data_IF_178123329390
#
_entry.id   IF_178123329390
#
_cell.length_a   1.000
_cell.length_b   1.000
_cell.length_c   1.000
_cell.angle_alpha   90.00
_cell.angle_beta   90.00
_cell.angle_gamma   90.00
#
_symmetry.space_group_name_H-M   'P 1'
#
loop_
_entity.id
_entity.type
_entity.pdbx_description
1 polymer ?
#
# COMPACT_ATOMS: atom_id res chain seq x y z
N UNK A 1 -14.30 4.34 15.10
CA UNK A 1 -13.43 3.46 15.02
C UNK A 1 -11.83 3.67 14.69
N UNK A 2 -11.83 5.07 13.67
CA UNK A 2 -10.35 5.54 13.89
C UNK A 2 -9.69 5.74 15.08
N UNK A 3 -9.87 6.56 15.70
CA UNK A 3 -9.47 6.47 17.29
C UNK A 3 -9.05 5.88 18.14
N UNK A 4 -10.17 5.45 18.18
CA UNK A 4 -9.84 3.52 18.75
C UNK A 4 -8.55 2.79 18.54
N UNK A 5 -8.87 2.68 17.44
CA UNK A 5 -7.72 1.68 16.86
C UNK A 5 -5.89 2.99 16.86
N UNK A 6 -6.47 4.19 16.58
CA UNK A 6 -4.88 4.61 17.52
C UNK A 6 -4.50 5.04 18.81
N UNK A 7 -6.26 5.07 19.58
CA UNK A 7 -5.64 4.16 20.61
C UNK A 7 -4.91 3.02 21.28
N UNK A 8 -5.10 2.30 20.49
CA UNK A 8 -4.72 0.48 20.64
C UNK A 8 -2.97 0.43 20.11
N UNK A 9 -2.74 1.49 18.82
CA UNK A 9 -1.13 1.06 18.19
C UNK A 9 -0.89 2.07 19.56
N UNK A 10 -1.45 3.08 20.34
CA UNK A 10 -0.32 3.82 21.37
C UNK A 10 -0.35 3.35 22.53
N UNK A 11 -1.19 2.08 23.09
CA UNK A 11 -1.23 1.38 24.09
C UNK A 11 0.17 0.30 23.62
N UNK A 12 0.19 -0.35 22.75
CA UNK A 12 0.97 -1.49 22.31
C UNK A 12 2.39 -0.52 22.10
N UNK A 13 2.43 0.89 22.41
CA UNK A 13 3.55 1.64 22.07
C UNK A 13 4.03 1.99 20.53
N UNK A 14 3.19 1.40 19.78
CA UNK A 14 3.44 2.12 18.45
C UNK A 14 3.46 3.46 18.02
N UNK A 15 4.20 4.32 18.12
CA UNK A 15 4.10 5.58 17.96
C UNK A 15 4.32 6.64 16.56
N UNK A 16 4.07 5.75 15.38
CA UNK A 16 4.31 5.98 14.22
C UNK A 16 3.21 4.78 13.17
N UNK A 17 2.55 5.57 12.35
CA UNK A 17 1.56 4.46 11.82
C UNK A 17 1.70 4.81 10.10
N UNK A 18 1.74 4.17 9.57
CA UNK A 18 1.93 4.62 7.71
C UNK A 18 0.87 3.51 6.85
N UNK A 19 0.01 4.30 6.99
CA UNK A 19 -1.08 3.48 5.99
C UNK A 19 -1.07 3.68 4.12
N UNK A 20 -0.94 2.69 3.59
CA UNK A 20 -0.61 2.86 2.32
C UNK A 20 -1.84 2.21 1.82
N UNK A 21 -2.61 2.91 1.88
CA UNK A 21 -3.73 2.86 0.44
C UNK A 21 -5.11 3.56 1.73
N UNK A 22 -5.61 4.88 0.90
CA UNK A 22 -7.12 5.51 1.88
C UNK A 22 -7.81 6.34 1.05
N UNK A 23 -9.11 6.90 1.08
CA UNK A 23 -9.86 8.00 0.39
C UNK A 23 -9.27 9.17 0.63
N UNK A 24 -9.98 10.25 -0.15
CA UNK A 24 -9.47 11.52 0.19
C UNK A 24 -9.94 12.11 1.05
N UNK A 25 -11.25 11.41 1.79
CA UNK A 25 -11.99 11.55 2.61
C UNK A 25 -10.98 11.37 3.98
N UNK A 26 -10.26 10.25 4.46
CA UNK A 26 -9.50 9.35 5.29
C UNK A 26 -8.00 10.57 5.04
N UNK A 27 -7.67 11.12 4.20
CA UNK A 27 -6.03 11.75 4.04
C UNK A 27 -6.89 13.52 5.12
N UNK A 28 -8.11 13.59 5.43
CA UNK A 28 -8.18 14.45 6.16
C UNK A 28 -8.44 14.05 7.74
N UNK A 29 -8.36 13.00 8.16
CA UNK A 29 -8.61 12.34 9.27
C UNK A 29 -7.11 12.73 10.15
N UNK A 30 -5.89 12.62 9.10
CA UNK A 30 -4.53 12.44 9.84
C UNK A 30 -4.46 13.88 10.63
N UNK A 31 -5.10 14.83 9.79
CA UNK A 31 -4.99 15.95 10.14
C UNK A 31 -5.28 16.40 11.58
N UNK A 32 -6.87 15.74 11.95
CA UNK A 32 -7.68 16.01 12.66
C UNK A 32 -7.05 15.20 14.55
N UNK A 33 -6.05 14.26 14.20
CA UNK A 33 -5.73 13.35 14.85
C UNK A 33 -4.22 13.94 14.95
N UNK A 34 -3.37 14.57 14.12
CA UNK A 34 -2.34 15.26 14.62
C UNK A 34 -1.59 15.25 15.88
N UNK A 35 -2.53 16.02 16.38
CA UNK A 35 -2.58 16.94 17.51
C UNK A 35 -3.27 15.88 18.51
N UNK A 36 -3.64 15.10 18.89
CA UNK A 36 -4.17 14.01 19.67
C UNK A 36 -3.23 13.52 20.69
N UNK A 37 -3.21 13.53 22.08
CA UNK A 37 -1.96 13.02 22.48
C UNK A 37 -1.95 11.44 22.68
N UNK A 38 -3.21 10.72 22.23
CA UNK A 38 -3.50 9.44 21.91
C UNK A 38 -2.89 8.84 20.76
N UNK A 39 -2.75 9.59 19.57
CA UNK A 39 -2.52 9.41 18.18
C UNK A 39 -0.82 9.05 17.85
N UNK A 40 -0.36 7.79 17.61
CA UNK A 40 0.52 7.93 16.93
C UNK A 40 0.88 8.99 15.69
N UNK A 41 2.28 9.61 15.24
CA UNK A 41 2.16 9.99 14.12
C UNK A 41 1.78 9.47 12.84
N UNK A 42 0.79 9.76 12.20
CA UNK A 42 0.24 9.06 10.98
C UNK A 42 0.79 10.03 9.74
N UNK A 43 1.56 9.04 9.01
CA UNK A 43 1.85 8.70 7.44
C UNK A 43 0.35 8.23 6.42
N UNK A 44 0.07 9.07 5.41
CA UNK A 44 -0.74 8.36 4.78
C UNK A 44 -0.46 8.96 3.08
N UNK A 45 -0.95 7.92 2.40
CA UNK A 45 -1.13 8.22 1.39
C UNK A 45 -2.93 8.35 0.68
N UNK A 46 -3.16 8.95 -0.30
CA UNK A 46 -4.53 9.18 -1.29
C UNK A 46 -5.14 7.63 -1.63
N UNK A 47 -6.03 7.85 -2.43
CA UNK A 47 -6.32 6.78 -3.39
C UNK A 47 -5.05 5.88 -4.05
N UNK A 48 -5.40 4.31 -4.23
CA UNK A 48 -3.76 3.77 -4.85
C UNK A 48 -4.04 4.23 -6.09
N UNK A 49 -2.85 4.28 -7.07
CA UNK A 49 -2.92 4.51 -8.82
C UNK A 49 -2.67 3.04 -8.96
N UNK A 50 -3.51 2.55 -9.62
CA UNK A 50 -3.49 1.08 -10.06
C UNK A 50 -3.91 0.90 -11.68
N UNK A 51 -3.14 -0.45 -12.41
CA UNK A 51 -3.72 -0.50 -13.61
C UNK A 51 -4.72 -1.55 -13.48
N UNK A 52 -5.66 -2.07 -12.67
CA UNK A 52 -6.66 -2.33 -12.80
C UNK A 52 -7.42 -2.08 -11.20
N UNK A 53 -8.59 -1.71 -11.62
CA UNK A 53 -9.20 -1.45 -10.51
C UNK A 53 -11.09 -3.02 -10.18
N UNK A 54 -10.45 -3.60 -9.09
CA UNK A 54 -11.53 -4.71 -8.76
C UNK A 54 -12.99 -4.27 -9.06
N UNK A 55 -14.07 -4.82 -9.43
CA UNK A 55 -15.48 -4.39 -9.64
C UNK A 55 -15.93 -4.13 -8.38
N UNK A 56 -16.02 -4.59 -7.37
CA UNK A 56 -16.34 -4.24 -5.76
C UNK A 56 -16.20 -2.75 -5.53
N UNK A 57 -14.77 -2.10 -5.94
CA UNK A 57 -14.25 -1.09 -5.82
C UNK A 57 -14.84 0.32 -6.51
N UNK A 58 -15.45 -0.18 -7.79
CA UNK A 58 -15.86 0.27 -9.02
C UNK A 58 -17.02 1.49 -8.41
N UNK A 59 -16.90 2.81 -8.63
CA UNK A 59 -17.94 3.74 -8.80
C UNK A 59 -18.45 4.09 -7.09
N UNK A 60 -17.44 4.10 -6.47
CA UNK A 60 -17.68 4.67 -5.14
C UNK A 60 -17.19 6.39 -4.96
N UNK A 61 -17.22 6.84 -5.96
CA UNK A 61 -17.45 8.59 -6.08
C UNK A 61 -15.95 9.14 -5.48
N UNK A 62 -16.45 10.14 -4.17
CA UNK A 62 -15.56 10.46 -3.09
C UNK A 62 -14.81 9.60 -2.45
N UNK A 63 -15.24 8.66 -2.16
CA UNK A 63 -14.29 7.29 -1.58
C UNK A 63 -13.92 6.53 -2.18
N UNK A 64 -13.66 6.60 -3.07
CA UNK A 64 -12.91 5.89 -4.22
C UNK A 64 -11.39 5.54 -3.63
N UNK A 65 -10.97 4.27 -3.37
CA UNK A 65 -9.51 3.77 -3.19
C UNK A 65 -8.98 3.60 -4.16
N UNK A 66 -9.54 3.38 -5.37
CA UNK A 66 -8.39 3.21 -6.21
C UNK A 66 -8.48 4.14 -7.10
N UNK A 67 -7.45 4.42 -8.22
CA UNK A 67 -7.51 5.30 -9.78
C UNK A 67 -7.26 5.05 -10.51
N UNK A 68 -7.56 4.24 -11.35
CA UNK A 68 -6.94 3.84 -12.49
C UNK A 68 -6.23 4.12 -13.57
N UNK A 69 -5.06 3.95 -13.89
CA UNK A 69 -3.71 4.53 -14.73
C UNK A 69 -4.17 4.01 -16.02
N UNK A 70 -4.95 4.49 -16.97
CA UNK A 70 -4.88 4.43 -18.56
C UNK A 70 -3.91 4.73 -19.26
N UNK A 71 -3.87 5.82 -19.31
CA UNK A 71 -2.59 6.35 -20.56
C UNK A 71 -2.05 7.34 -19.49
N UNK A 72 -0.23 7.70 -19.81
CA UNK A 72 0.87 8.46 -19.18
C UNK A 72 -0.34 9.62 -18.53
N UNK A 73 -0.79 10.40 -19.33
CA UNK A 73 -1.34 11.87 -19.46
C UNK A 73 -2.46 11.58 -17.91
N UNK A 74 -3.39 10.61 -18.16
CA UNK A 74 -4.19 10.40 -16.94
C UNK A 74 -3.43 9.88 -15.82
N UNK A 75 -2.33 9.20 -15.74
CA UNK A 75 -1.36 8.82 -14.61
C UNK A 75 -0.64 10.14 -14.43
N UNK A 76 -0.23 10.83 -14.90
CA UNK A 76 0.28 12.18 -14.37
C UNK A 76 -0.82 13.27 -14.22
N UNK A 77 -2.17 13.54 -14.59
CA UNK A 77 -3.21 13.96 -14.19
C UNK A 77 -3.61 13.29 -12.70
N UNK A 78 -3.99 11.97 -12.27
CA UNK A 78 -4.19 11.12 -11.05
C UNK A 78 -2.99 11.50 -9.46
N UNK A 79 -1.86 11.88 -10.14
CA UNK A 79 -1.00 12.54 -9.17
C UNK A 79 -1.30 13.78 -8.73
N UNK A 80 -1.38 14.50 -10.15
CA UNK A 80 -1.68 15.99 -9.79
C UNK A 80 -3.29 16.17 -8.39
N UNK A 81 -4.32 15.42 -9.02
CA UNK A 81 -5.78 15.40 -8.48
C UNK A 81 -5.46 14.85 -6.81
N UNK A 82 -4.18 14.32 -6.44
CA UNK A 82 -3.59 14.30 -5.06
C UNK A 82 -3.15 15.75 -4.00
N UNK A 83 -2.59 16.07 -5.06
CA UNK A 83 -1.33 16.81 -3.75
C UNK A 83 -2.35 17.73 -3.21
N UNK A 84 -3.45 18.62 -3.57
CA UNK A 84 -4.19 19.34 -2.64
C UNK A 84 -4.91 18.65 -1.47
N UNK A 85 -5.18 17.86 -1.51
CA UNK A 85 -5.09 16.63 -0.31
C UNK A 85 -3.62 16.57 0.56
N UNK A 86 -2.69 16.56 -0.05
CA UNK A 86 -1.48 16.40 0.64
C UNK A 86 -0.61 15.38 0.95
N UNK A 87 -0.81 14.19 0.49
CA UNK A 87 -0.27 13.04 0.86
C UNK A 87 0.73 13.10 1.74
N UNK A 88 1.53 12.09 2.26
CA UNK A 88 3.08 12.03 2.87
C UNK A 88 3.41 11.44 1.55
N UNK A 89 3.22 10.66 0.80
CA UNK A 89 3.92 10.34 -0.81
C UNK A 89 2.73 9.21 -1.42
N UNK A 90 2.73 9.10 -2.49
CA UNK A 90 1.93 8.55 -3.74
C UNK A 90 2.05 6.89 -3.54
N UNK A 91 0.65 5.91 -3.66
CA UNK A 91 1.00 4.49 -3.75
C UNK A 91 0.51 4.03 -4.84
N UNK A 92 0.99 3.15 -5.46
CA UNK A 92 1.14 2.71 -6.74
C UNK A 92 0.85 0.78 -6.52
N UNK A 93 -0.58 0.56 -6.51
CA UNK A 93 -1.02 -0.84 -6.78
C UNK A 93 -0.73 -1.71 -8.20
N UNK A 94 0.63 -1.57 -8.55
CA UNK A 94 1.41 -2.60 -9.75
C UNK A 94 0.47 -4.21 -9.66
N UNK A 95 -0.18 -4.31 -10.59
CA UNK A 95 -1.04 -5.37 -10.13
C UNK A 95 -0.84 -6.15 -11.83
N UNK A 96 -0.97 -7.04 -12.12
CA UNK A 96 -0.33 -7.76 -13.52
C UNK A 96 -1.81 -9.10 -13.91
N UNK A 97 -2.84 -8.85 -14.47
CA UNK A 97 -3.86 -10.11 -14.41
C UNK A 97 -3.34 -10.45 -15.75
N UNK A 98 -2.48 -10.62 -16.88
CA UNK A 98 -1.92 -10.80 -17.73
C UNK A 98 -1.17 -12.61 -17.63
N UNK A 99 -1.95 -13.48 -18.09
CA UNK A 99 -1.33 -14.99 -17.93
C UNK A 99 0.18 -14.38 -18.31
N UNK A 100 0.25 -14.26 -19.11
CA UNK A 100 2.07 -13.80 -19.08
C UNK A 100 2.30 -12.39 -17.94
N UNK A 101 2.77 -12.87 -16.71
CA UNK A 101 3.12 -11.80 -16.36
C UNK A 101 4.07 -10.95 -16.73
N UNK A 102 5.30 -11.29 -17.28
CA UNK A 102 6.08 -10.44 -17.57
C UNK A 102 5.75 -9.58 -18.88
N UNK A 103 5.16 -10.15 -19.72
CA UNK A 103 4.75 -8.92 -20.91
C UNK A 103 3.69 -8.39 -20.45
N UNK A 104 2.40 -8.50 -19.45
CA UNK A 104 1.36 -7.86 -18.44
C UNK A 104 2.61 -6.56 -17.78
N UNK A 105 3.40 -7.27 -17.15
CA UNK A 105 4.03 -5.86 -16.39
C UNK A 105 5.12 -4.85 -17.05
N UNK A 106 5.59 -5.14 -18.23
CA UNK A 106 5.92 -4.12 -19.54
C UNK A 106 4.88 -3.47 -20.18
N UNK A 107 3.96 -4.00 -20.33
CA UNK A 107 3.00 -3.16 -20.84
C UNK A 107 2.93 -1.84 -19.85
N UNK A 108 2.34 -2.11 -18.97
CA UNK A 108 2.02 -1.75 -17.51
C UNK A 108 3.20 -0.19 -16.97
N UNK A 109 4.18 -1.10 -17.14
CA UNK A 109 5.60 0.02 -16.75
C UNK A 109 5.50 1.00 -17.62
N UNK A 110 4.94 1.77 -18.79
CA UNK A 110 5.55 3.11 -18.82
C UNK A 110 4.06 4.03 -17.70
N UNK A 111 3.14 3.64 -17.48
CA UNK A 111 2.39 3.99 -16.71
C UNK A 111 2.77 4.29 -15.21
N UNK A 112 3.62 3.09 -14.90
CA UNK A 112 4.03 3.10 -13.26
C UNK A 112 5.51 4.00 -13.12
N UNK A 113 6.23 4.17 -14.47
CA UNK A 113 6.90 4.95 -14.60
C UNK A 113 6.48 6.70 -14.58
N UNK A 114 5.61 7.02 -15.17
CA UNK A 114 4.70 8.09 -15.12
C UNK A 114 4.26 8.77 -13.92
N UNK A 115 3.72 7.67 -13.08
CA UNK A 115 3.85 8.19 -11.43
C UNK A 115 4.47 8.52 -10.81
N UNK A 116 5.75 7.45 -10.82
CA UNK A 116 6.94 7.76 -10.25
C UNK A 116 7.72 9.00 -10.63
N UNK A 117 7.52 9.63 -11.97
CA UNK A 117 8.15 10.52 -12.23
C UNK A 117 7.39 11.75 -12.10
N UNK A 118 6.22 11.79 -12.14
CA UNK A 118 5.38 12.61 -11.52
C UNK A 118 5.13 13.71 -9.74
N UNK A 119 5.25 11.87 -9.51
CA UNK A 119 5.39 12.43 -8.19
C UNK A 119 6.82 13.28 -7.63
N UNK A 120 7.90 12.40 -8.03
CA UNK A 120 9.39 12.92 -7.45
C UNK A 120 9.26 14.28 -8.44
N UNK A 121 8.99 14.67 -9.29
CA UNK A 121 8.83 16.20 -9.50
C UNK A 121 8.05 17.47 -8.62
N UNK A 122 7.22 16.72 -7.92
CA UNK A 122 6.43 17.08 -7.18
C UNK A 122 6.92 17.18 -5.30
N UNK A 123 8.03 16.33 -5.32
CA UNK A 123 8.99 15.67 -3.85
C UNK A 123 8.08 15.07 -3.41
N UNK A 124 7.42 14.27 -4.25
CA UNK A 124 6.48 13.14 -2.94
C UNK A 124 7.55 11.73 -3.54
N UNK A 125 7.36 10.81 -2.45
CA UNK A 125 8.12 9.42 -2.50
C UNK A 125 7.16 8.63 -2.89
N UNK A 126 7.48 7.05 -3.48
CA UNK A 126 6.55 6.46 -4.09
C UNK A 126 7.00 5.56 -3.29
N UNK A 127 5.39 4.40 -2.85
CA UNK A 127 5.84 3.06 -2.86
C UNK A 127 4.74 2.42 -3.31
N UNK A 128 5.42 0.97 -3.94
CA UNK A 128 4.91 0.47 -4.87
C UNK A 128 4.20 -1.01 -4.51
N UNK A 129 3.64 -1.75 -4.11
CA UNK A 129 2.87 -3.10 -4.01
C UNK A 129 3.46 -3.86 -5.47
N UNK A 130 4.23 -4.79 -4.95
CA UNK A 130 4.79 -5.54 -6.14
C UNK A 130 5.22 -7.03 -5.39
N UNK A 131 4.29 -7.99 -6.25
CA UNK A 131 4.39 -8.76 -5.30
C UNK A 131 5.05 -9.81 -6.13
N UNK A 132 4.93 -9.91 -7.72
CA UNK A 132 5.65 -10.72 -8.56
C UNK A 132 7.28 -10.53 -8.91
N UNK A 133 8.27 -11.22 -8.92
CA UNK A 133 9.74 -10.38 -9.16
C UNK A 133 9.64 -9.49 -10.23
N UNK A 134 9.07 -9.75 -11.29
CA UNK A 134 9.30 -9.06 -12.12
C UNK A 134 8.65 -7.65 -12.45
N UNK A 135 7.43 -7.34 -11.41
CA UNK A 135 6.84 -6.00 -11.34
C UNK A 135 7.81 -4.98 -9.96
N UNK A 136 8.17 -5.91 -8.90
CA UNK A 136 9.50 -5.39 -8.03
C UNK A 136 10.57 -5.01 -8.57
N UNK A 137 10.88 -5.67 -9.69
CA UNK A 137 12.11 -5.34 -10.59
C UNK A 137 11.86 -3.95 -11.09
N UNK A 138 11.16 -3.68 -11.98
CA UNK A 138 10.39 -2.82 -12.88
C UNK A 138 10.13 -1.36 -11.83
N UNK A 139 9.56 -1.74 -10.86
CA UNK A 139 9.23 -0.39 -10.19
C UNK A 139 10.47 -0.08 -9.35
N UNK A 140 11.24 -0.63 -9.48
CA UNK A 140 12.59 -0.10 -8.79
C UNK A 140 13.35 0.21 -9.75
N UNK A 141 13.55 -0.16 -11.06
CA UNK A 141 13.62 0.38 -11.86
C UNK A 141 13.35 1.88 -12.55
N UNK A 142 12.02 1.99 -12.19
CA UNK A 142 11.34 3.06 -12.60
C UNK A 142 11.60 4.35 -11.39
N UNK A 143 11.95 3.95 -10.41
CA UNK A 143 12.44 4.77 -9.60
C UNK A 143 11.47 4.90 -7.81
N UNK A 144 11.26 3.67 -7.85
CA UNK A 144 10.48 3.02 -6.48
C UNK A 144 11.08 3.78 -5.34
N UNK A 145 10.89 4.53 -3.99
CA UNK A 145 11.50 4.59 -3.30
C UNK A 145 11.53 3.40 -1.65
N UNK A 146 9.60 2.98 -2.03
CA UNK A 146 9.09 1.69 -1.05
C UNK A 146 8.97 0.53 -2.37
N UNK A 147 9.24 -0.81 -1.35
CA UNK A 147 8.65 -2.01 -1.93
C UNK A 147 7.57 -1.98 -1.09
N UNK A 148 6.26 -2.52 -1.07
CA UNK A 148 5.51 -2.79 -0.19
C UNK A 148 5.14 -4.28 -0.36
N UNK A 149 4.71 -5.39 0.25
CA UNK A 149 5.38 -7.30 0.23
C UNK A 149 6.74 -7.47 -0.05
N UNK A 150 6.50 -8.40 0.14
CA UNK A 150 7.71 -9.81 -0.13
C UNK A 150 7.43 -9.99 -1.84
N UNK A 151 8.88 -10.27 -2.55
CA UNK A 151 8.45 -11.01 -3.67
C UNK A 151 8.15 -12.51 -3.33
N UNK A 152 7.15 -13.21 -4.07
CA UNK A 152 6.81 -14.45 -3.27
C UNK A 152 6.50 -15.43 -4.87
N UNK A 153 6.39 -15.44 -5.75
CA UNK A 153 6.58 -16.20 -7.15
C UNK A 153 8.29 -16.74 -7.09
N UNK A 154 9.23 -16.45 -7.07
CA UNK A 154 10.24 -16.88 -6.92
C UNK A 154 11.20 -16.57 -5.66
N UNK A 155 12.31 -17.33 -5.69
CA UNK A 155 13.40 -16.87 -5.04
C UNK A 155 14.32 -15.30 -5.46
N UNK A 156 14.08 -14.82 -4.83
CA UNK A 156 15.12 -13.49 -4.89
C UNK A 156 16.42 -13.12 -5.55
N UNK A 157 16.85 -12.98 -6.51
CA UNK A 157 18.06 -13.35 -6.72
C UNK A 157 19.58 -12.68 -6.23
N UNK A 158 20.94 -12.80 -6.11
CA UNK A 158 21.59 -11.82 -5.41
C UNK A 158 21.71 -10.49 -6.19
N UNK A 159 21.25 -9.99 -7.30
CA UNK A 159 21.35 -9.12 -8.64
C UNK A 159 20.42 -8.00 -8.10
N UNK A 160 19.30 -8.97 -7.43
CA UNK A 160 18.01 -8.13 -7.37
C UNK A 160 18.10 -7.19 -6.05
N UNK A 161 18.98 -8.28 -5.27
CA UNK A 161 18.94 -7.24 -3.63
C UNK A 161 20.19 -6.02 -4.04
N UNK A 162 21.07 -6.40 -4.84
CA UNK A 162 22.15 -5.39 -5.34
C UNK A 162 21.55 -4.21 -5.86
N UNK A 163 20.36 -4.56 -7.04
CA UNK A 163 19.60 -3.45 -7.19
C UNK A 163 18.73 -2.49 -6.28
N UNK A 164 18.11 -2.94 -5.69
CA UNK A 164 17.37 -2.10 -3.92
C UNK A 164 18.36 -1.99 -3.55
N UNK A 165 19.94 -2.24 -2.84
CA UNK A 165 20.85 -1.47 -2.35
C UNK A 165 21.30 -0.61 -2.94
N UNK A 166 21.75 -0.33 -4.18
CA UNK A 166 22.23 0.45 -5.08
C UNK A 166 21.11 1.60 -5.21
N UNK A 167 19.90 1.49 -5.07
CA UNK A 167 18.48 2.51 -5.34
C UNK A 167 18.38 2.28 -4.20
N UNK A 168 18.84 2.19 -3.15
CA UNK A 168 18.49 3.07 -1.84
C UNK A 168 17.08 2.54 -1.48
N UNK A 169 16.31 1.30 -1.90
CA UNK A 169 14.83 1.24 -2.28
C UNK A 169 14.37 0.46 -0.32
N UNK A 170 13.56 0.89 0.23
CA UNK A 170 13.34 0.21 1.25
C UNK A 170 12.44 -0.52 1.27
N UNK A 171 12.41 -1.84 1.56
CA UNK A 171 10.99 -3.56 1.66
C UNK A 171 10.72 -3.32 3.17
N UNK A 172 9.05 -3.20 2.78
CA UNK A 172 8.33 -3.67 4.19
C UNK A 172 8.06 -4.86 3.52
N UNK A 173 7.90 -5.94 4.20
CA UNK A 173 8.22 -7.36 3.28
C UNK A 173 6.50 -7.98 3.68
N UNK A 174 6.05 -7.42 4.54
CA UNK A 174 4.74 -8.05 5.44
C UNK A 174 4.46 -9.80 5.34
N UNK A 175 5.64 -10.50 6.00
CA UNK A 175 6.12 -11.55 6.29
C UNK A 175 4.90 -12.62 7.07
N UNK A 176 4.28 -11.71 8.27
CA UNK A 176 3.24 -12.50 8.42
C UNK A 176 1.79 -12.54 7.89
N UNK A 177 1.51 -12.17 6.62
CA UNK A 177 -0.05 -11.86 5.88
C UNK A 177 -0.05 -12.97 5.04
N UNK A 178 0.64 -14.22 4.58
CA UNK A 178 0.61 -15.20 4.25
C UNK A 178 -0.06 -16.57 5.39
N UNK A 179 0.73 -16.13 6.31
CA UNK A 179 0.49 -17.29 7.32
C UNK A 179 -0.95 -16.60 8.37
N UNK A 180 -1.47 -15.41 8.07
CA UNK A 180 -2.39 -14.83 8.65
C UNK A 180 -3.88 -15.25 7.78
N UNK A 181 -3.43 -15.52 6.11
CA UNK A 181 -4.34 -15.43 5.18
C UNK A 181 -4.99 -17.08 5.74
N UNK A 182 -3.92 -18.14 5.55
CA UNK A 182 -4.12 -19.39 5.71
C UNK A 182 -4.65 -19.83 6.91
N UNK A 183 -4.19 -19.01 8.33
CA UNK A 183 -4.85 -19.98 9.42
C UNK A 183 -6.46 -19.20 9.32
N UNK A 184 -6.92 -17.92 8.85
CA UNK A 184 -8.34 -17.68 8.58
C UNK A 184 -8.67 -18.25 7.72
N UNK A 185 -8.61 -18.38 6.85
CA UNK A 185 -9.09 -19.30 5.39
C UNK A 185 -9.26 -21.16 5.95
N UNK A 186 -8.59 -21.41 6.72
CA UNK A 186 -8.90 -23.06 7.02
C UNK A 186 -9.36 -22.77 8.36
N UNK A 187 -9.91 -21.96 8.52
CA UNK A 187 -10.37 -21.82 9.94
C UNK A 187 -9.54 -22.35 11.38
N UNK A 188 -8.29 -21.92 11.43
CA UNK A 188 -7.90 -22.54 12.21
C UNK A 188 -7.09 -21.79 13.33
N UNK A 189 -7.16 -20.12 13.30
CA UNK A 189 -6.69 -19.10 13.87
C UNK A 189 -7.15 -19.21 15.09
N UNK A 190 -6.34 -19.19 16.40
CA UNK A 190 -6.98 -19.63 18.03
C UNK A 190 -6.00 -18.31 18.57
N UNK A 191 -6.90 -17.22 18.91
CA UNK A 191 -6.73 -16.55 19.25
C UNK A 191 -6.58 -16.60 21.23
N UNK A 192 -5.11 -16.30 21.77
CA UNK A 192 -4.87 -16.02 23.54
C UNK A 192 -5.72 -15.10 24.25
N UNK A 193 -5.94 -15.29 25.14
CA UNK A 193 -6.84 -14.01 26.15
C UNK A 193 -6.19 -12.91 25.48
N UNK A 194 -5.09 -12.61 25.55
CA UNK A 194 -4.36 -11.33 25.51
C UNK A 194 -4.48 -10.66 23.86
N UNK A 195 -4.62 -11.67 23.43
CA UNK A 195 -4.94 -11.06 21.76
C UNK A 195 -5.81 -10.50 21.47
N UNK A 196 -7.28 -11.61 22.96
CA UNK A 196 -8.68 -10.84 22.76
C UNK A 196 -9.00 -9.30 23.08
N UNK A 197 -8.36 -9.30 24.16
CA UNK A 197 -8.18 -8.26 24.92
C UNK A 197 -7.46 -6.93 24.74
N UNK A 198 -6.81 -7.34 23.65
CA UNK A 198 -5.90 -6.19 22.63
C UNK A 198 -6.51 -5.66 21.71
N UNK A 199 -7.64 -7.31 20.77
CA UNK A 199 -7.90 -6.71 19.86
C UNK A 199 -9.19 -5.93 19.65
N UNK A 200 -9.51 -5.71 18.33
CA UNK A 200 -11.04 -4.63 17.63
C UNK A 200 -12.12 -6.05 18.28
N UNK A 201 -13.12 -6.00 18.44
CA UNK A 201 -14.04 -7.22 18.01
C UNK A 201 -14.49 -7.39 17.28
N UNK A 202 -14.80 -6.13 16.52
CA UNK A 202 -15.79 -6.79 15.23
C UNK A 202 -14.48 -7.46 14.00
N UNK A 203 -13.22 -6.55 13.68
CA UNK A 203 -12.55 -7.77 13.13
C UNK A 203 -11.89 -8.86 13.51
N UNK A 204 -11.69 -8.99 14.64
CA UNK A 204 -11.84 -10.44 15.37
C UNK A 204 -12.78 -11.27 14.79
N UNK A 205 -14.18 -10.85 15.29
CA UNK A 205 -14.63 -11.53 14.90
C UNK A 205 -15.61 -12.33 13.41
N UNK A 206 -14.61 -11.32 12.51
CA UNK A 206 -14.81 -11.45 11.49
C UNK A 206 -13.67 -13.00 10.90
N UNK A 207 -12.93 -13.01 11.83
CA UNK A 207 -11.43 -13.63 11.41
C UNK A 207 -12.05 -15.27 12.17
N UNK A 208 -12.76 -15.19 13.10
CA UNK A 208 -13.59 -16.41 13.55
C UNK A 208 -15.08 -17.41 13.19
N UNK A 209 -15.58 -16.43 12.76
CA UNK A 209 -16.88 -16.57 11.40
C UNK A 209 -16.37 -17.54 10.06
#
# INVERSE_FOLDING_TARGET
>A
HMEENLRRYSSAGITTVVDVGSTFNFLHHRDTFATKNFSPLIRMTGPLLTTYVPDAFKNLGSDALFIEMKTEEDTRKAVHDELPHKPDFIKIWYIVLDTNVERGARKNYPLVQAAIDEAHKNNLRVAVHATERITAQLAVEAGADFLVHSVDDEIVSNEFVQLLKKKNVVLCPTLIVGGGYRKTFSKTYQFTTDELALSHPVPTGSIVD
#
